data_IF_586594919577
#
_entry.id   IF_586594919577
#
_cell.length_a   1.000
_cell.length_b   1.000
_cell.length_c   1.000
_cell.angle_alpha   90.00
_cell.angle_beta   90.00
_cell.angle_gamma   90.00
#
_symmetry.space_group_name_H-M   'P 1'
#
loop_
_entity.id
_entity.type
_entity.pdbx_description
1 polymer ?
#
# COMPACT_ATOMS: atom_id res chain seq x y z
N UNK A 1 -7.49 -3.58 10.10
CA UNK A 1 -8.72 -3.58 9.04
C UNK A 1 -8.66 -1.50 8.94
N UNK A 2 -8.84 -1.23 7.90
CA UNK A 2 -9.49 0.44 7.61
C UNK A 2 -10.73 0.96 7.04
N UNK A 3 -10.85 1.77 6.91
CA UNK A 3 -11.59 2.24 6.95
C UNK A 3 -12.34 2.48 5.39
N UNK A 4 -13.47 1.69 4.88
CA UNK A 4 -13.36 1.60 3.40
C UNK A 4 -14.22 3.00 3.10
N UNK A 5 -13.82 3.78 1.91
CA UNK A 5 -14.39 5.37 0.63
C UNK A 5 -14.56 4.41 -0.37
N UNK A 6 -13.91 3.76 -1.12
CA UNK A 6 -13.70 3.38 -2.41
C UNK A 6 -12.91 2.00 -2.69
N UNK A 7 -13.17 0.90 -4.14
CA UNK A 7 -12.37 0.19 -4.05
C UNK A 7 -11.63 0.81 -5.03
N UNK A 8 -12.26 1.55 -6.26
CA UNK A 8 -11.19 1.59 -7.73
C UNK A 8 -10.04 2.34 -7.40
N UNK A 9 -8.99 1.84 -8.02
CA UNK A 9 -7.90 1.95 -8.61
C UNK A 9 -6.81 1.49 -7.15
N UNK A 10 -7.06 0.76 -6.07
CA UNK A 10 -6.34 0.33 -5.09
C UNK A 10 -5.55 -0.48 -5.54
N UNK A 11 -6.17 -1.45 -6.87
CA UNK A 11 -4.83 -2.52 -7.29
C UNK A 11 -3.87 -2.07 -8.03
N UNK A 12 -3.77 -1.23 -8.79
CA UNK A 12 -3.01 0.05 -9.16
C UNK A 12 -2.22 0.91 -8.49
N UNK A 13 -2.56 1.08 -7.51
CA UNK A 13 -1.93 1.78 -5.96
C UNK A 13 -0.83 0.43 -5.55
N UNK A 14 -1.23 -0.70 -5.47
CA UNK A 14 -0.50 -1.46 -4.98
C UNK A 14 0.93 -1.54 -6.27
N UNK A 15 0.59 -2.22 -7.51
CA UNK A 15 1.04 -2.15 -8.40
C UNK A 15 2.57 -1.05 -8.44
N UNK A 16 2.10 0.11 -8.43
CA UNK A 16 2.88 1.30 -8.57
C UNK A 16 3.60 1.42 -7.24
N UNK A 17 3.17 1.24 -6.13
CA UNK A 17 3.89 1.05 -5.17
C UNK A 17 5.21 -0.17 -5.22
N UNK A 18 5.03 -1.02 -5.62
CA UNK A 18 5.54 -2.61 -5.69
C UNK A 18 6.84 -2.26 -6.52
N UNK A 19 6.39 -1.35 -7.78
CA UNK A 19 7.42 -1.33 -9.23
C UNK A 19 8.39 -0.45 -8.26
N UNK A 20 7.92 0.83 -7.77
CA UNK A 20 8.31 1.54 -6.83
C UNK A 20 9.66 1.39 -6.27
N UNK A 21 9.38 0.25 -5.20
CA UNK A 21 9.86 -0.08 -4.38
C UNK A 21 11.31 -1.03 -4.78
N UNK A 22 11.10 -1.81 -5.88
CA UNK A 22 11.65 -2.42 -6.50
C UNK A 22 12.55 -1.49 -7.44
N UNK A 23 12.43 -0.20 -7.96
CA UNK A 23 13.25 0.22 -8.61
C UNK A 23 14.20 0.99 -7.61
N UNK A 24 13.85 1.13 -6.37
CA UNK A 24 14.63 1.71 -4.82
C UNK A 24 15.48 0.48 -4.27
N UNK A 25 15.45 -0.34 -5.31
CA UNK A 25 15.89 -1.65 -4.40
C UNK A 25 16.07 -1.59 -2.94
N UNK A 26 14.48 -1.76 -2.71
CA UNK A 26 13.83 -2.18 -1.18
C UNK A 26 13.89 -3.74 -1.14
N UNK A 27 14.03 -4.26 0.27
CA UNK A 27 13.98 -5.80 0.13
C UNK A 27 12.50 -6.18 -0.14
N UNK A 28 11.95 -7.38 -0.17
CA UNK A 28 10.84 -8.07 -0.91
C UNK A 28 9.88 -7.41 0.23
N UNK A 29 10.63 -7.52 1.38
CA UNK A 29 9.70 -7.62 2.89
C UNK A 29 9.14 -5.93 2.60
N UNK A 30 10.41 -5.22 2.43
CA UNK A 30 9.58 -3.63 2.68
C UNK A 30 8.74 -3.31 1.39
N UNK A 31 8.99 -3.58 0.30
CA UNK A 31 8.28 -3.51 -1.06
C UNK A 31 6.87 -4.22 -0.45
N UNK A 32 6.62 -5.35 -0.32
CA UNK A 32 5.60 -5.83 -0.01
C UNK A 32 4.65 -5.02 1.07
N UNK A 33 5.34 -4.32 2.42
CA UNK A 33 4.82 -3.58 3.20
C UNK A 33 4.10 -2.21 2.57
N UNK A 34 4.99 -1.53 1.62
CA UNK A 34 4.77 -0.41 1.32
C UNK A 34 3.70 -0.76 0.30
N UNK A 35 3.81 -1.54 -0.62
CA UNK A 35 2.38 -2.11 -1.71
C UNK A 35 1.27 -2.11 -0.92
N UNK A 36 1.30 -2.98 0.15
CA UNK A 36 -0.29 -3.30 1.33
C UNK A 36 -0.66 -1.99 2.15
N UNK A 37 0.50 -1.04 2.22
CA UNK A 37 0.04 -0.02 2.83
C UNK A 37 -0.56 1.01 1.78
N UNK A 38 0.06 1.43 0.56
CA UNK A 38 -0.53 2.17 -0.22
C UNK A 38 -1.96 1.70 -0.96
N UNK A 39 -2.16 0.54 -1.36
CA UNK A 39 -3.67 -0.28 -1.39
C UNK A 39 -4.23 0.28 -0.23
N UNK A 40 -4.32 0.09 0.79
CA UNK A 40 -5.13 0.27 1.59
C UNK A 40 -5.11 1.29 2.05
N UNK A 41 -4.59 2.13 1.99
CA UNK A 41 -4.82 3.91 2.26
C UNK A 41 -5.40 4.20 0.67
N UNK A 42 -5.36 3.66 -0.31
CA UNK A 42 -6.11 4.47 -0.88
C UNK A 42 -7.37 3.96 -1.29
N UNK A 43 -7.76 2.33 -0.83
CA UNK A 43 -9.46 2.38 -0.24
C UNK A 43 -9.93 3.01 0.85
N UNK A 44 -8.88 4.42 1.33
CA UNK A 44 -9.25 4.94 2.73
C UNK A 44 -10.51 6.36 2.27
N UNK A 45 -9.64 6.96 0.40
CA UNK A 45 -9.97 7.90 -0.41
C UNK A 45 -11.65 7.86 -0.85
N UNK A 46 -12.22 8.89 -1.14
CA UNK A 46 -13.11 8.86 -1.80
C UNK A 46 -12.97 9.25 -3.16
N UNK A 47 -12.85 8.14 -4.22
CA UNK A 47 -12.34 7.64 -5.30
C UNK A 47 -11.08 7.81 -6.05
N UNK A 48 -10.81 7.87 -6.91
CA UNK A 48 -9.43 7.24 -7.98
C UNK A 48 -8.17 8.96 -7.11
N UNK A 49 -8.41 9.68 -6.57
CA UNK A 49 -7.32 10.42 -5.86
C UNK A 49 -6.56 9.59 -5.22
N UNK A 50 -5.11 10.00 -5.10
CA UNK A 50 -4.07 8.90 -4.56
C UNK A 50 -3.96 9.65 -3.20
N UNK A 51 -3.78 8.34 -2.09
CA UNK A 51 -4.02 8.62 -0.76
C UNK A 51 -2.65 8.89 -0.81
N UNK A 52 -2.93 10.18 0.96
CA UNK A 52 -1.49 11.11 1.33
C UNK A 52 -0.66 9.91 1.56
N UNK A 53 0.73 10.64 1.66
CA UNK A 53 2.04 9.87 1.93
C UNK A 53 1.97 9.38 3.35
N UNK A 54 1.46 10.46 4.47
CA UNK A 54 1.07 10.15 5.63
C UNK A 54 0.83 9.04 5.90
N UNK A 55 -0.50 8.75 5.28
CA UNK A 55 -1.87 7.80 5.64
C UNK A 55 -0.77 6.47 5.17
N UNK A 56 -0.28 6.13 4.06
CA UNK A 56 0.71 4.93 3.67
C UNK A 56 1.77 5.34 4.62
N UNK A 57 2.63 6.06 5.18
CA UNK A 57 3.37 6.01 6.23
C UNK A 57 2.99 5.28 8.20
N UNK A 58 1.88 5.88 8.04
CA UNK A 58 0.83 5.35 8.96
C UNK A 58 0.57 3.75 9.24
N UNK A 59 -0.22 2.74 7.91
CA UNK A 59 -0.49 2.15 7.69
C UNK A 59 0.66 1.15 7.68
N UNK A 60 2.08 1.21 7.32
CA UNK A 60 2.91 0.20 6.81
C UNK A 60 3.03 -0.06 8.30
N UNK A 61 3.60 0.66 9.56
CA UNK A 61 3.63 -0.32 10.17
C UNK A 61 2.71 -1.11 11.15
N UNK A 62 1.77 -0.96 10.42
CA UNK A 62 0.37 -2.49 10.61
C UNK A 62 -0.08 -3.32 10.24
N UNK A 63 0.96 -3.38 9.10
CA UNK A 63 1.23 -4.21 7.77
C UNK A 63 1.91 -5.18 8.12
N UNK A 64 1.24 -7.06 8.70
CA UNK A 64 2.34 -7.89 8.92
C UNK A 64 2.09 -9.00 7.87
N UNK A 65 3.72 -9.54 7.68
CA UNK A 65 3.81 -10.41 6.79
C UNK A 65 4.03 -12.02 7.52
N UNK A 66 3.82 -12.95 6.78
CA UNK A 66 3.49 -13.78 7.11
C UNK A 66 4.25 -14.86 6.09
N UNK A 67 5.54 -15.65 6.21
CA UNK A 67 5.72 -17.04 5.19
C UNK A 67 4.92 -17.92 5.67
N UNK A 68 4.59 -17.97 4.04
CA UNK A 68 3.83 -19.83 4.06
C UNK A 68 4.96 -20.48 3.91
N UNK A 69 5.09 -21.35 4.57
CA UNK A 69 5.77 -22.95 4.49
C UNK A 69 4.61 -23.80 3.73
#
# INVERSE_FOLDING_TARGET
KVKVGSTVGAGDSVVAAFAFADAQGLSTEDALQLAMATGAANVMESGTQAAERSVVDSLIKKVQLTRLC
#
